data_IF_390601503807
#
_entry.id   IF_390601503807
#
_cell.length_a   1.000
_cell.length_b   1.000
_cell.length_c   1.000
_cell.angle_alpha   90.00
_cell.angle_beta   90.00
_cell.angle_gamma   90.00
#
_symmetry.space_group_name_H-M   'P 1'
#
loop_
_entity.id
_entity.type
_entity.pdbx_description
1 polymer ?
#
# COMPACT_ATOMS: atom_id res chain seq x y z
N UNK A 1 -26.08 6.08 -10.97
CA UNK A 1 -25.58 5.40 -11.00
C UNK A 1 -23.78 6.12 -11.03
N UNK A 2 -23.37 6.17 -9.42
CA UNK A 2 -22.06 7.09 -8.93
C UNK A 2 -20.96 5.81 -8.95
N UNK A 3 -19.89 6.29 -10.26
CA UNK A 3 -18.84 5.96 -10.40
C UNK A 3 -17.83 6.00 -9.25
N UNK A 4 -17.26 5.10 -8.51
CA UNK A 4 -16.42 5.28 -7.44
C UNK A 4 -15.40 6.25 -8.04
N UNK A 5 -15.15 7.81 -7.59
CA UNK A 5 -14.16 8.31 -8.00
C UNK A 5 -13.08 8.28 -6.77
N UNK A 6 -11.53 7.48 -7.94
CA UNK A 6 -10.65 7.38 -7.91
C UNK A 6 -10.87 5.88 -6.50
N UNK A 7 -10.55 4.78 -7.18
CA UNK A 7 -10.35 3.62 -6.48
C UNK A 7 -8.74 3.63 -6.80
N UNK A 8 -8.24 3.64 -5.57
CA UNK A 8 -6.89 3.55 -4.82
C UNK A 8 -6.48 2.54 -4.64
N UNK A 9 -5.10 1.75 -4.51
CA UNK A 9 -4.55 1.04 -3.98
C UNK A 9 -3.39 1.59 -3.02
N UNK A 10 -3.19 1.65 -1.83
CA UNK A 10 -1.78 2.17 -1.27
C UNK A 10 -1.03 3.57 -2.12
N UNK A 11 -2.20 4.00 -2.40
CA UNK A 11 -1.82 5.42 -2.83
C UNK A 11 -1.89 5.46 -5.03
N UNK A 12 -1.81 3.93 -5.36
CA UNK A 12 -1.69 3.64 -6.32
C UNK A 12 -3.08 3.53 -7.34
N UNK A 13 -3.54 4.37 -8.30
CA UNK A 13 -4.62 4.37 -8.79
C UNK A 13 -4.72 3.13 -9.77
N UNK A 14 -5.99 2.55 -9.56
CA UNK A 14 -6.49 0.93 -9.74
C UNK A 14 -7.62 0.86 -10.62
N UNK A 15 -7.63 0.17 -11.75
CA UNK A 15 -8.45 -0.12 -12.90
C UNK A 15 -9.36 -1.48 -12.86
N UNK A 16 -10.63 -1.26 -12.89
CA UNK A 16 -11.53 -2.75 -12.99
C UNK A 16 -11.52 -3.23 -14.64
N UNK A 17 -10.85 -4.08 -14.36
CA UNK A 17 -10.55 -4.80 -15.90
C UNK A 17 -11.25 -6.01 -15.95
N UNK A 18 -12.11 -6.87 -15.46
CA UNK A 18 -12.85 -7.61 -15.16
C UNK A 18 -14.49 -7.78 -15.22
N UNK A 19 -14.98 -8.69 -16.15
CA UNK A 19 -16.67 -8.38 -16.62
C UNK A 19 -17.01 -9.73 -16.26
N UNK A 20 -17.21 -10.23 -15.04
CA UNK A 20 -18.25 -11.20 -14.65
C UNK A 20 -18.28 -11.58 -13.36
N UNK A 21 -18.32 -12.68 -12.59
CA UNK A 21 -18.78 -12.77 -11.36
C UNK A 21 -17.91 -12.28 -9.98
N UNK A 22 -16.68 -12.14 -10.56
CA UNK A 22 -15.06 -11.76 -9.67
C UNK A 22 -14.88 -10.53 -9.96
N UNK A 23 -14.51 -9.33 -9.39
CA UNK A 23 -14.07 -8.10 -9.77
C UNK A 23 -12.99 -8.31 -9.37
N UNK A 24 -11.80 -7.88 -10.24
CA UNK A 24 -10.50 -7.91 -10.79
C UNK A 24 -10.13 -6.71 -10.87
N UNK A 25 -9.53 -6.53 -10.24
CA UNK A 25 -8.53 -4.95 -10.74
C UNK A 25 -6.93 -4.66 -10.98
N UNK A 26 -6.65 -4.16 -11.70
CA UNK A 26 -5.30 -4.00 -11.84
C UNK A 26 -4.47 -2.74 -11.47
N UNK A 27 -3.55 -2.80 -11.22
CA UNK A 27 -2.50 -1.50 -10.73
C UNK A 27 -1.55 -1.54 -11.24
N UNK A 28 0.06 -0.57 -11.82
CA UNK A 28 0.87 -0.07 -12.15
C UNK A 28 1.41 -0.08 -10.98
N UNK A 29 2.90 -0.71 -10.54
CA UNK A 29 3.56 -0.01 -9.31
C UNK A 29 4.80 0.24 -10.19
N UNK A 30 5.55 1.45 -10.27
CA UNK A 30 6.94 1.38 -10.10
C UNK A 30 7.81 0.87 -9.43
N UNK A 31 8.20 -0.05 -9.44
CA UNK A 31 9.12 -0.67 -8.69
C UNK A 31 10.31 0.01 -7.80
N UNK A 32 10.90 0.89 -8.44
CA UNK A 32 11.95 2.19 -7.75
C UNK A 32 11.42 2.87 -6.80
N UNK A 33 9.86 2.91 -7.32
CA UNK A 33 9.53 4.38 -6.28
C UNK A 33 8.30 4.10 -5.62
N UNK A 34 8.20 2.94 -5.70
CA UNK A 34 8.02 1.72 -4.54
C UNK A 34 9.35 1.65 -3.48
N UNK A 35 9.83 0.90 -3.68
CA UNK A 35 10.97 0.44 -2.78
C UNK A 35 11.53 1.79 -2.21
N UNK A 36 11.55 2.84 -2.76
CA UNK A 36 12.35 4.00 -2.07
C UNK A 36 11.22 4.28 -1.07
N UNK A 37 9.58 4.53 -1.39
CA UNK A 37 8.80 4.53 -0.36
C UNK A 37 8.72 4.10 1.00
N UNK A 38 8.55 2.46 0.31
CA UNK A 38 8.86 1.70 1.35
C UNK A 38 9.64 1.58 2.11
N UNK A 39 10.96 1.89 1.78
CA UNK A 39 12.46 1.81 2.84
C UNK A 39 12.33 3.31 3.34
N UNK A 40 11.76 4.18 3.39
CA UNK A 40 11.72 5.26 3.61
C UNK A 40 10.22 5.39 5.15
N UNK A 41 9.42 4.85 4.91
CA UNK A 41 8.47 4.20 5.64
C UNK A 41 9.41 3.20 6.75
N UNK A 42 10.12 2.34 6.60
CA UNK A 42 10.17 1.10 6.90
C UNK A 42 11.44 1.96 8.29
N UNK A 43 12.75 2.57 7.44
CA UNK A 43 13.00 3.64 8.21
C UNK A 43 12.58 4.53 9.30
N UNK A 44 11.77 5.49 9.11
CA UNK A 44 10.24 5.75 10.01
C UNK A 44 10.07 5.17 11.02
N UNK A 45 9.26 4.10 11.15
CA UNK A 45 9.01 2.99 11.91
C UNK A 45 10.76 2.85 12.87
N UNK A 46 11.69 2.25 12.33
CA UNK A 46 12.74 1.94 12.90
C UNK A 46 12.72 3.21 13.87
N UNK A 47 13.20 3.92 13.30
CA UNK A 47 13.61 5.44 14.06
C UNK A 47 12.66 6.13 14.96
N UNK A 48 11.38 5.75 14.86
CA UNK A 48 9.95 5.89 15.91
C UNK A 48 10.32 4.63 17.36
N UNK A 49 11.00 3.52 16.66
CA UNK A 49 10.68 2.31 17.86
C UNK A 49 12.24 2.85 18.12
N UNK A 50 13.53 2.75 17.63
CA UNK A 50 14.73 3.70 18.67
C UNK A 50 14.47 5.08 19.70
N UNK A 51 13.70 5.90 19.19
CA UNK A 51 13.55 6.92 20.04
C UNK A 51 12.03 6.46 20.92
N UNK A 52 11.19 5.96 20.97
CA UNK A 52 10.18 5.33 21.59
C UNK A 52 10.07 4.51 22.52
N UNK A 53 11.34 3.61 21.96
CA UNK A 53 11.89 2.26 23.02
C UNK A 53 10.60 1.45 23.32
N UNK A 54 9.70 1.44 22.02
CA UNK A 54 8.45 0.48 21.92
C UNK A 54 8.61 -0.20 20.51
N UNK A 55 8.85 -1.67 20.82
CA UNK A 55 8.96 -2.70 20.11
C UNK A 55 7.61 -2.82 19.20
N UNK A 56 7.57 -3.13 17.82
CA UNK A 56 6.06 -3.25 17.09
C UNK A 56 5.71 -4.38 17.48
N UNK A 57 4.30 -4.45 17.78
CA UNK A 57 3.75 -5.66 17.70
C UNK A 57 4.06 -6.44 16.44
N UNK A 58 4.83 -7.29 16.17
CA UNK A 58 4.66 -8.14 15.32
C UNK A 58 3.24 -9.05 14.90
N UNK A 59 3.11 -8.94 13.65
CA UNK A 59 1.99 -9.87 13.42
C UNK A 59 2.09 -11.18 13.37
N UNK A 60 1.51 -11.62 14.60
CA UNK A 60 1.05 -13.09 14.54
C UNK A 60 0.44 -13.66 13.47
N UNK A 61 1.03 -13.98 12.68
CA UNK A 61 0.81 -14.81 11.66
C UNK A 61 0.44 -16.11 11.94
#
# INVERSE_FOLDING_TARGET
>A
MVKPKNLVYRGYSIEKVGHGKRSVFRTIINEKEWSAITESEVKAAIDVWIDEGVEPERDKT
#
